data_IF_804282817426
#
_entry.id   IF_804282817426
#
_cell.length_a   1.000
_cell.length_b   1.000
_cell.length_c   1.000
_cell.angle_alpha   90.00
_cell.angle_beta   90.00
_cell.angle_gamma   90.00
#
_symmetry.space_group_name_H-M   'P 1'
#
loop_
_entity.id
_entity.type
_entity.pdbx_description
1 polymer ?
#
# COMPACT_ATOMS: atom_id res chain seq x y z
N UNK A 1 -10.34 6.69 -28.26
CA UNK A 1 -11.09 7.32 -27.64
C UNK A 1 -11.87 6.75 -26.35
N UNK A 2 -11.76 7.02 -25.17
CA UNK A 2 -12.25 6.53 -24.02
C UNK A 2 -13.13 6.72 -23.82
N UNK A 3 -14.25 6.61 -24.22
CA UNK A 3 -15.89 7.29 -23.59
C UNK A 3 -16.02 7.02 -22.25
N UNK A 4 -15.73 8.68 -21.64
CA UNK A 4 -16.20 8.79 -19.89
C UNK A 4 -16.94 8.86 -19.83
N UNK A 5 -17.66 8.14 -19.23
CA UNK A 5 -19.23 8.13 -18.19
C UNK A 5 -19.32 9.09 -17.69
N UNK A 6 -20.27 9.97 -18.12
CA UNK A 6 -21.21 11.20 -16.74
C UNK A 6 -20.69 11.51 -15.43
N UNK A 7 -20.77 9.57 -15.17
CA UNK A 7 -20.42 9.81 -13.32
C UNK A 7 -19.07 9.80 -13.32
N UNK A 8 -18.09 9.68 -14.36
CA UNK A 8 -16.57 9.48 -13.90
C UNK A 8 -16.18 11.32 -13.71
N UNK A 9 -16.69 11.79 -14.42
CA UNK A 9 -16.17 13.57 -13.76
C UNK A 9 -16.24 13.82 -12.86
N UNK A 10 -17.46 13.85 -11.76
CA UNK A 10 -17.38 14.24 -10.46
C UNK A 10 -15.86 13.43 -9.80
N UNK A 11 -15.55 12.16 -10.02
CA UNK A 11 -14.88 11.46 -9.60
C UNK A 11 -12.91 11.79 -9.92
N UNK A 12 -12.77 12.48 -10.94
CA UNK A 12 -12.02 12.90 -11.63
C UNK A 12 -11.97 14.71 -11.17
N UNK A 13 -12.99 14.99 -10.99
CA UNK A 13 -12.96 16.57 -10.41
C UNK A 13 -12.79 16.59 -9.56
N UNK A 14 -13.44 15.78 -8.59
CA UNK A 14 -13.00 15.65 -6.43
C UNK A 14 -11.46 15.16 -6.78
N UNK A 15 -10.79 14.08 -7.95
CA UNK A 15 -9.75 14.01 -7.65
C UNK A 15 -8.66 14.98 -7.81
N UNK A 16 -9.10 16.12 -8.76
CA UNK A 16 -8.06 17.10 -9.15
C UNK A 16 -8.01 17.91 -8.10
N UNK A 17 -9.16 18.32 -7.32
CA UNK A 17 -9.45 19.54 -6.50
C UNK A 17 -8.15 18.90 -5.05
N UNK A 18 -7.48 19.80 -5.38
CA UNK A 18 -6.23 20.08 -4.16
C UNK A 18 -6.98 20.80 -2.63
N UNK A 19 -6.86 19.59 -1.62
CA UNK A 19 -7.22 19.87 -0.16
C UNK A 19 -6.59 21.20 0.45
N UNK A 20 -8.14 21.51 1.30
CA UNK A 20 -7.99 22.76 2.19
C UNK A 20 -6.42 22.00 2.94
N UNK A 21 -5.35 23.18 3.21
CA UNK A 21 -4.33 22.92 4.11
C UNK A 21 -4.67 22.32 5.52
N UNK A 22 -5.91 23.01 5.93
CA UNK A 22 -6.63 22.90 7.79
C UNK A 22 -6.97 21.36 7.56
N UNK A 23 -7.51 20.80 6.60
CA UNK A 23 -7.91 18.89 6.62
C UNK A 23 -6.49 18.08 6.69
N UNK A 24 -6.14 17.80 7.98
CA UNK A 24 -5.14 16.46 8.05
C UNK A 24 -6.08 15.30 7.43
N UNK A 25 -6.76 14.47 6.92
CA UNK A 25 -7.13 13.68 6.68
C UNK A 25 -7.23 13.73 5.17
N UNK A 26 -7.95 14.83 4.82
CA UNK A 26 -7.71 15.11 3.22
C UNK A 26 -5.81 15.56 2.70
N UNK A 27 -5.87 16.31 3.25
CA UNK A 27 -4.38 16.68 2.98
C UNK A 27 -3.53 15.23 3.25
N UNK A 28 -3.36 14.43 3.84
CA UNK A 28 -2.91 13.03 4.12
C UNK A 28 -2.30 12.15 2.89
N UNK A 29 -4.18 12.09 2.37
CA UNK A 29 -4.55 10.87 1.56
C UNK A 29 -4.18 11.19 0.05
N UNK A 30 -4.00 12.74 -0.36
CA UNK A 30 -4.04 12.86 -1.52
C UNK A 30 -2.48 12.80 -2.31
N UNK A 31 -1.88 13.20 -1.42
CA UNK A 31 -0.10 13.77 -2.05
C UNK A 31 0.40 12.39 -1.81
N UNK A 32 0.08 11.31 -0.50
CA UNK A 32 0.69 10.08 -0.06
C UNK A 32 -0.04 8.79 -1.26
N UNK A 33 -0.64 9.21 -1.34
CA UNK A 33 -1.23 7.91 -2.11
C UNK A 33 -2.31 8.12 -2.89
N UNK A 34 -2.20 8.26 -4.28
CA UNK A 34 -3.01 8.75 -5.27
C UNK A 34 -4.09 7.49 -5.90
N UNK A 35 -3.28 6.66 -5.99
CA UNK A 35 -3.82 4.98 -6.21
C UNK A 35 -5.51 4.87 -5.49
N UNK A 36 -5.16 4.99 -3.65
CA UNK A 36 -6.16 4.78 -2.79
C UNK A 36 -7.22 5.77 -2.64
N UNK A 37 -6.70 6.74 -3.12
CA UNK A 37 -7.77 8.34 -3.08
C UNK A 37 -8.21 7.92 -4.48
N UNK A 38 -8.05 7.47 -5.85
CA UNK A 38 -8.92 7.27 -6.50
C UNK A 38 -10.02 6.31 -6.66
N UNK A 39 -9.15 4.86 -5.97
CA UNK A 39 -10.14 3.83 -5.65
C UNK A 39 -10.94 4.22 -4.56
N UNK A 40 -10.55 5.38 -3.69
CA UNK A 40 -12.03 5.48 -2.64
C UNK A 40 -13.22 6.47 -3.39
N UNK A 41 -12.50 7.45 -4.51
CA UNK A 41 -13.25 8.03 -4.68
C UNK A 41 -14.14 7.53 -5.92
N UNK A 42 -13.70 6.26 -6.74
CA UNK A 42 -14.79 4.86 -7.33
C UNK A 42 -15.75 4.77 -6.56
N UNK A 43 -15.48 4.23 -5.27
CA UNK A 43 -16.29 3.52 -4.34
C UNK A 43 -17.26 3.99 -3.58
N UNK A 44 -16.96 5.57 -3.68
CA UNK A 44 -18.18 6.79 -3.39
C UNK A 44 -18.89 6.84 -4.47
N UNK A 45 -18.35 7.37 -5.23
CA UNK A 45 -19.29 7.81 -6.36
C UNK A 45 -20.66 6.39 -7.35
N UNK A 46 -18.96 5.29 -7.47
CA UNK A 46 -20.04 4.73 -8.96
C UNK A 46 -19.80 2.83 -9.00
N UNK A 47 -18.41 2.46 -8.08
CA UNK A 47 -17.99 1.63 -8.17
C UNK A 47 -18.19 0.41 -6.97
N UNK A 48 -18.51 -0.90 -7.99
CA UNK A 48 -17.87 -1.81 -6.86
C UNK A 48 -16.27 -2.50 -7.55
N UNK A 49 -15.78 -3.08 -6.15
CA UNK A 49 -14.25 -3.73 -6.68
C UNK A 49 -14.47 -5.17 -6.63
N UNK A 50 -13.78 -5.21 -7.90
CA UNK A 50 -13.72 -7.06 -8.15
C UNK A 50 -12.37 -7.25 -8.30
N UNK A 51 -11.99 -8.11 -7.45
CA UNK A 51 -10.43 -9.14 -7.44
C UNK A 51 -10.70 -10.04 -8.57
N UNK A 52 -9.87 -10.30 -9.58
CA UNK A 52 -9.98 -11.17 -10.72
C UNK A 52 -8.32 -11.52 -10.30
N UNK A 53 -8.76 -13.07 -9.89
CA UNK A 53 -7.72 -13.98 -9.44
C UNK A 53 -6.29 -14.11 -10.79
N UNK A 54 -6.38 -13.85 -12.14
CA UNK A 54 -5.73 -14.35 -13.25
C UNK A 54 -4.82 -12.83 -13.46
N UNK A 55 -5.58 -11.24 -12.45
CA UNK A 55 -4.09 -10.66 -12.31
C UNK A 55 -3.27 -10.79 -11.86
N UNK A 56 -1.91 -11.36 -11.77
CA UNK A 56 -1.04 -11.27 -11.31
C UNK A 56 0.10 -10.51 -11.70
N UNK A 57 0.51 -9.90 -10.87
CA UNK A 57 1.65 -8.70 -10.97
C UNK A 57 2.62 -8.70 -10.11
N UNK A 58 3.89 -8.99 -10.87
CA UNK A 58 5.28 -9.25 -9.87
C UNK A 58 5.84 -7.42 -9.39
N UNK A 59 6.28 -7.41 -8.83
CA UNK A 59 6.85 -6.27 -7.86
C UNK A 59 8.53 -6.13 -7.41
N UNK A 60 8.79 -5.55 -7.77
CA UNK A 60 10.05 -5.31 -7.34
C UNK A 60 10.17 -5.20 -5.85
N UNK A 61 10.98 -5.74 -5.04
CA UNK A 61 11.20 -5.18 -3.26
C UNK A 61 11.97 -4.25 -3.21
N UNK A 62 11.88 -3.62 -2.00
CA UNK A 62 12.95 -2.35 -1.96
C UNK A 62 13.89 -3.45 -1.40
N UNK A 63 15.37 -2.71 -2.15
CA UNK A 63 16.42 -3.38 -1.75
C UNK A 63 17.32 -2.87 -0.38
N UNK A 64 16.33 -2.01 -0.05
CA UNK A 64 17.24 -2.03 1.55
C UNK A 64 16.29 -1.28 2.65
N UNK A 65 16.54 -1.44 3.71
CA UNK A 65 15.54 -1.32 4.99
C UNK A 65 15.28 0.07 5.07
N UNK A 66 16.12 0.99 4.59
CA UNK A 66 15.47 2.51 4.79
C UNK A 66 14.82 2.46 3.61
N UNK A 67 14.73 1.96 2.50
CA UNK A 67 13.66 1.85 1.46
C UNK A 67 12.67 1.77 2.04
N UNK A 68 12.79 0.39 2.59
CA UNK A 68 11.10 -0.59 3.08
C UNK A 68 10.74 0.17 3.86
N UNK A 69 11.10 0.95 4.75
CA UNK A 69 10.33 1.59 6.46
C UNK A 69 10.44 2.71 5.81
N UNK A 70 10.57 3.55 4.67
CA UNK A 70 10.37 4.61 3.93
C UNK A 70 8.72 4.52 3.38
N UNK A 71 8.95 3.64 2.41
CA UNK A 71 7.62 2.97 1.72
C UNK A 71 6.92 2.74 2.60
N UNK A 72 6.89 2.24 3.61
CA UNK A 72 6.11 1.38 4.78
C UNK A 72 5.59 2.51 5.32
N UNK A 73 5.84 3.72 5.67
CA UNK A 73 5.44 4.91 6.49
C UNK A 73 4.84 5.68 5.32
N UNK A 74 5.14 6.11 4.00
CA UNK A 74 4.23 6.23 3.05
C UNK A 74 2.77 5.58 3.17
N UNK A 75 2.97 4.34 2.79
CA UNK A 75 1.63 3.43 2.18
C UNK A 75 0.95 2.99 3.55
N UNK A 76 1.35 3.13 4.86
CA UNK A 76 0.95 3.11 6.07
C UNK A 76 -0.12 4.10 6.66
N UNK A 77 0.41 5.47 6.72
CA UNK A 77 -0.33 6.79 6.93
C UNK A 77 -1.39 6.89 5.52
N UNK A 78 -1.21 6.77 4.12
CA UNK A 78 -2.32 6.66 3.06
C UNK A 78 -3.19 5.96 3.53
N UNK A 79 -2.52 4.47 4.00
CA UNK A 79 -3.94 3.33 4.22
C UNK A 79 -4.81 3.33 5.20
N UNK A 80 -4.22 4.01 6.48
CA UNK A 80 -4.99 4.25 7.95
C UNK A 80 -5.72 5.49 7.30
N UNK A 81 -5.14 6.70 6.87
CA UNK A 81 -6.53 7.71 6.64
C UNK A 81 -7.65 7.33 5.43
N UNK A 82 -7.09 6.98 4.50
CA UNK A 82 -8.43 6.37 3.50
C UNK A 82 -9.33 5.27 3.99
N UNK A 83 -8.55 4.86 5.16
CA UNK A 83 -9.50 3.51 6.06
C UNK A 83 -10.82 4.41 6.72
N UNK A 84 -10.10 5.61 7.22
CA UNK A 84 -10.76 6.32 8.15
C UNK A 84 -12.24 6.79 7.69
N UNK A 85 -11.73 7.57 6.07
CA UNK A 85 -12.87 7.97 5.35
C UNK A 85 -13.84 6.71 4.60
N UNK A 86 -13.03 5.71 4.57
CA UNK A 86 -13.96 4.43 4.03
C UNK A 86 -14.91 3.89 5.62
N UNK A 87 -15.00 4.30 6.49
CA UNK A 87 -15.18 3.96 7.59
C UNK A 87 -16.56 5.01 7.97
N UNK A 88 -16.27 6.41 7.86
CA UNK A 88 -17.55 7.65 7.88
C UNK A 88 -18.17 8.37 7.27
N UNK A 89 -17.77 7.95 5.40
CA UNK A 89 -18.09 8.67 4.43
C UNK A 89 -19.41 7.79 4.52
N UNK A 90 -21.23 8.50 4.32
CA UNK A 90 -22.20 8.00 4.00
C UNK A 90 -22.47 7.55 3.00
N UNK A 91 -21.96 7.37 1.77
CA UNK A 91 -22.67 6.52 0.48
C UNK A 91 -21.35 5.33 -0.10
N UNK A 92 -20.91 4.94 1.18
CA UNK A 92 -19.72 3.71 1.06
C UNK A 92 -20.86 2.84 1.47
N UNK A 93 -20.52 1.54 0.58
CA UNK A 93 -21.90 0.32 0.86
C UNK A 93 -21.04 -0.19 2.28
N UNK A 94 -22.40 -0.81 3.07
CA UNK A 94 -22.03 -1.36 4.64
C UNK A 94 -21.10 -2.22 4.47
N UNK A 95 -21.03 -2.87 3.74
CA UNK A 95 -20.24 -4.42 3.54
C UNK A 95 -18.13 -4.30 3.80
N UNK A 96 -17.87 -3.08 2.64
CA UNK A 96 -16.70 -2.30 2.61
C UNK A 96 -16.72 -1.35 3.93
N UNK A 97 -17.81 -1.02 4.48
CA UNK A 97 -17.58 0.23 5.62
C UNK A 97 -17.35 -0.87 6.82
N UNK A 98 -17.59 -2.15 7.01
CA UNK A 98 -17.54 -3.26 8.11
C UNK A 98 -15.88 -3.62 7.77
N UNK A 99 -15.50 -4.16 6.58
CA UNK A 99 -14.07 -4.49 6.27
C UNK A 99 -13.02 -3.29 6.25
N UNK A 100 -13.41 -2.40 6.52
CA UNK A 100 -12.90 -0.84 6.55
C UNK A 100 -12.58 -0.88 8.53
N UNK A 101 -13.74 -1.11 8.95
CA UNK A 101 -13.44 -0.66 10.17
C UNK A 101 -12.55 -2.06 10.48
N UNK A 102 -12.52 -3.37 10.50
CA UNK A 102 -11.90 -4.23 10.85
C UNK A 102 -10.19 -4.25 10.58
N UNK A 103 -10.42 -3.60 9.63
CA UNK A 103 -8.91 -2.78 8.47
C UNK A 103 -8.60 -2.08 9.97
N UNK A 104 -9.29 -1.07 9.98
CA UNK A 104 -8.67 -0.10 11.03
C UNK A 104 -8.21 -0.70 12.71
N UNK A 105 -9.07 -1.84 12.94
CA UNK A 105 -9.11 -1.92 14.42
C UNK A 105 -8.14 -2.90 14.38
N UNK A 106 -7.26 -3.75 13.20
CA UNK A 106 -5.84 -4.05 13.08
C UNK A 106 -5.32 -3.69 13.28
N UNK A 107 -4.93 -2.42 12.48
CA UNK A 107 -3.76 -1.21 12.49
C UNK A 107 -3.69 -0.85 13.64
N UNK A 108 -5.10 -0.04 14.71
CA UNK A 108 -4.79 0.12 15.89
C UNK A 108 -4.28 -0.66 17.30
N UNK A 109 -4.67 -1.93 16.65
CA UNK A 109 -4.42 -3.24 17.88
C UNK A 109 -3.42 -3.55 17.90
N UNK A 110 -2.10 -3.51 16.62
CA UNK A 110 -0.72 -3.78 16.41
C UNK A 110 0.35 -3.97 17.61
N UNK A 111 -0.05 -2.67 18.48
CA UNK A 111 0.60 -3.03 19.82
C UNK A 111 0.32 -3.59 21.09
N UNK A 112 -1.54 -4.05 21.08
CA UNK A 112 -1.69 -5.13 21.58
C UNK A 112 -1.36 -6.62 20.98
N UNK A 113 -1.27 -6.46 20.11
CA UNK A 113 -1.06 -8.09 19.47
C UNK A 113 0.67 -8.27 20.25
N UNK A 114 1.49 -7.01 20.11
CA UNK A 114 2.61 -7.78 20.63
C UNK A 114 2.65 -7.85 22.37
N UNK A 115 1.87 -7.51 22.94
CA UNK A 115 2.00 -7.38 24.48
C UNK A 115 0.82 -8.95 24.82
N UNK A 116 0.00 -8.94 23.86
CA UNK A 116 -0.66 -10.57 23.93
C UNK A 116 0.29 -11.61 23.73
N UNK A 117 1.21 -11.48 22.32
CA UNK A 117 2.49 -12.12 22.40
C UNK A 117 3.36 -12.68 23.59
N UNK A 118 3.72 -11.53 24.13
CA UNK A 118 4.70 -11.77 25.46
C UNK A 118 3.84 -12.31 26.09
N UNK A 119 2.28 -12.05 26.77
CA UNK A 119 1.58 -12.96 28.06
C UNK A 119 1.61 -14.30 27.24
N UNK A 120 1.03 -14.55 25.72
CA UNK A 120 0.90 -16.18 25.51
C UNK A 120 2.21 -17.06 25.52
N UNK A 121 3.36 -16.49 25.40
CA UNK A 121 4.82 -16.84 25.63
C UNK A 121 5.21 -17.15 27.55
N UNK A 122 4.57 -15.78 28.08
CA UNK A 122 4.77 -16.62 29.45
C UNK A 122 3.73 -17.29 30.17
N UNK A 123 2.78 -17.57 29.74
CA UNK A 123 1.91 -18.56 29.72
C UNK A 123 1.98 -19.96 29.29
N UNK A 124 2.90 -19.99 27.95
CA UNK A 124 3.17 -21.30 27.50
C UNK A 124 4.34 -21.96 28.16
N UNK A 125 5.40 -20.85 28.86
CA UNK A 125 6.33 -21.49 29.83
C UNK A 125 5.80 -21.98 31.02
N UNK A 126 5.07 -21.21 31.72
CA UNK A 126 5.04 -21.48 33.22
C UNK A 126 3.85 -22.87 33.46
N UNK A 127 3.15 -22.69 31.73
CA UNK A 127 1.55 -23.72 32.41
C UNK A 127 1.40 -24.28 31.15
N UNK A 128 2.81 -25.34 30.89
CA UNK A 128 2.99 -25.88 29.04
C UNK A 128 1.58 -26.91 28.61
N UNK A 129 0.84 -27.21 28.43
CA UNK A 129 -0.49 -28.15 27.79
C UNK A 129 -0.43 -27.87 26.29
N UNK A 130 0.35 -29.43 25.88
CA UNK A 130 0.48 -29.68 24.51
C UNK A 130 -0.93 -29.98 23.73
N UNK A 131 -1.95 -30.27 24.52
CA UNK A 131 -3.11 -30.51 23.71
C UNK A 131 -4.06 -29.58 23.43
N UNK A 132 -3.72 -28.23 24.66
CA UNK A 132 -4.23 -26.94 24.48
C UNK A 132 -3.44 -26.39 23.22
N UNK A 133 -2.22 -26.30 23.33
CA UNK A 133 -1.10 -25.79 22.73
C UNK A 133 -1.50 -26.38 21.00
N UNK A 134 -1.46 -27.74 20.61
CA UNK A 134 -1.92 -27.87 19.90
C UNK A 134 -2.99 -28.25 18.73
N UNK A 135 -4.32 -27.71 19.48
CA UNK A 135 -5.80 -27.44 19.25
C UNK A 135 -5.66 -25.63 18.60
N UNK A 136 -5.20 -24.92 19.71
CA UNK A 136 -5.00 -23.73 19.36
C UNK A 136 -4.34 -23.43 17.98
N UNK A 137 -2.86 -23.93 17.67
CA UNK A 137 -2.18 -24.01 16.56
C UNK A 137 -2.60 -24.28 15.59
N UNK A 138 -3.45 -25.52 15.29
CA UNK A 138 -4.29 -26.13 14.39
C UNK A 138 -5.53 -24.58 13.80
N UNK A 139 -6.06 -24.21 14.36
CA UNK A 139 -7.43 -23.16 14.91
C UNK A 139 -6.12 -22.08 13.78
N UNK A 140 -5.08 -22.05 14.05
CA UNK A 140 -4.59 -20.51 13.62
C UNK A 140 -3.81 -20.95 12.38
N UNK A 141 -3.49 -22.14 11.84
CA UNK A 141 -2.81 -22.50 10.50
C UNK A 141 -3.71 -23.07 9.59
N UNK A 142 -5.13 -23.16 10.07
CA UNK A 142 -6.03 -23.21 8.82
C UNK A 142 -6.55 -22.44 8.06
N UNK A 143 -6.26 -20.86 7.97
CA UNK A 143 -6.36 -20.59 6.99
C UNK A 143 -4.83 -20.32 6.04
N UNK A 144 -4.09 -20.73 6.29
CA UNK A 144 -3.09 -20.70 5.67
C UNK A 144 -2.72 -22.35 5.25
N UNK A 145 -2.55 -23.58 5.89
CA UNK A 145 -3.39 -24.36 5.15
C UNK A 145 -3.94 -24.59 4.20
N UNK A 146 -5.50 -23.94 4.09
CA UNK A 146 -6.36 -23.74 3.10
C UNK A 146 -5.89 -22.93 1.51
N UNK A 147 -5.06 -22.05 2.12
CA UNK A 147 -4.24 -20.90 0.98
C UNK A 147 -2.90 -21.40 0.36
N UNK A 148 -2.66 -22.89 1.29
CA UNK A 148 -1.71 -23.40 -0.02
C UNK A 148 -2.19 -24.74 -0.93
N UNK A 149 -2.92 -25.05 0.01
CA UNK A 149 -3.92 -26.59 -0.70
C UNK A 149 -4.68 -25.75 -1.86
N UNK A 150 -4.93 -24.46 -1.74
CA UNK A 150 -5.61 -24.32 -2.75
C UNK A 150 -4.69 -23.28 -3.81
N UNK A 151 -3.55 -23.20 -3.45
CA UNK A 151 -2.49 -22.33 -4.48
C UNK A 151 -1.55 -23.61 -5.27
N UNK A 152 -1.58 -24.89 -4.96
CA UNK A 152 -1.22 -26.17 -5.85
C UNK A 152 -2.23 -26.15 -7.26
N UNK A 153 -3.53 -25.57 -6.71
CA UNK A 153 -4.23 -26.12 -8.28
C UNK A 153 -4.03 -25.01 -8.84
N UNK A 154 -3.44 -24.21 -8.79
CA UNK A 154 -3.49 -22.97 -9.65
C UNK A 154 -1.91 -22.85 -10.32
N UNK A 155 -1.88 -23.06 -11.82
CA UNK A 155 -1.09 -23.24 -12.30
C UNK A 155 0.13 -21.95 -12.56
N UNK A 156 -0.03 -20.68 -12.56
CA UNK A 156 0.75 -19.88 -11.86
C UNK A 156 1.44 -19.64 -10.69
N UNK A 157 0.92 -20.21 -10.02
CA UNK A 157 1.46 -20.25 -8.57
C UNK A 157 2.45 -21.15 -7.89
N UNK A 158 1.91 -22.63 -8.69
CA UNK A 158 2.51 -23.75 -8.66
C UNK A 158 3.79 -23.89 -8.32
N UNK A 159 5.05 -22.90 -10.01
CA UNK A 159 6.11 -22.76 -10.02
C UNK A 159 6.52 -21.88 -9.52
N UNK A 160 5.92 -20.92 -8.75
CA UNK A 160 6.65 -20.26 -7.23
C UNK A 160 6.11 -20.79 -6.24
N UNK A 161 5.58 -21.97 -6.01
CA UNK A 161 5.16 -22.27 -4.83
C UNK A 161 6.11 -22.50 -3.03
N UNK A 162 7.44 -22.93 -3.68
CA UNK A 162 8.19 -22.53 -2.55
C UNK A 162 8.72 -21.13 -2.05
N UNK A 163 8.44 -19.97 -2.91
CA UNK A 163 8.98 -18.78 -2.79
C UNK A 163 7.84 -18.27 -2.15
N UNK A 164 6.52 -18.60 -2.14
CA UNK A 164 5.22 -18.55 -1.69
C UNK A 164 5.63 -19.38 -0.10
N UNK A 165 5.94 -20.73 0.15
CA UNK A 165 6.15 -20.89 1.39
C UNK A 165 7.10 -20.30 1.75
N UNK A 166 8.27 -20.03 1.67
CA UNK A 166 9.08 -19.49 2.76
C UNK A 166 8.70 -18.17 3.00
N UNK A 167 8.26 -16.99 1.84
CA UNK A 167 7.68 -16.02 2.01
C UNK A 167 6.47 -15.95 3.19
N UNK A 168 5.49 -17.01 3.41
CA UNK A 168 4.48 -17.16 4.58
C UNK A 168 4.94 -17.54 5.70
N UNK A 169 6.43 -18.09 5.74
CA UNK A 169 6.92 -18.58 6.40
C UNK A 169 7.39 -17.01 7.88
N UNK A 170 8.49 -16.34 6.51
CA UNK A 170 9.17 -15.10 7.27
C UNK A 170 8.23 -14.14 7.39
N UNK A 171 6.85 -13.92 6.70
CA UNK A 171 5.98 -13.16 6.88
C UNK A 171 5.08 -13.30 8.81
N UNK A 172 4.96 -15.05 8.47
CA UNK A 172 4.43 -15.47 10.21
C UNK A 172 4.95 -14.42 11.14
N UNK A 173 6.48 -14.55 11.47
CA UNK A 173 7.43 -14.59 12.50
C UNK A 173 7.56 -13.42 12.41
N UNK A 174 8.33 -12.57 11.53
CA UNK A 174 8.47 -10.80 11.16
C UNK A 174 7.90 -10.06 10.92
N UNK A 175 6.69 -10.03 10.49
CA UNK A 175 5.83 -8.86 10.57
C UNK A 175 4.94 -8.51 11.48
N UNK A 176 4.67 -9.50 12.36
CA UNK A 176 4.96 -8.95 13.38
C UNK A 176 4.83 -7.66 14.13
N UNK A 177 6.50 -8.36 14.01
CA UNK A 177 7.41 -7.23 14.84
C UNK A 177 7.90 -5.64 14.40
N UNK A 178 7.73 -6.45 12.54
CA UNK A 178 7.80 -5.30 11.56
C UNK A 178 6.72 -4.29 11.89
N UNK A 179 5.48 -4.66 11.83
CA UNK A 179 4.26 -3.32 11.79
C UNK A 179 3.72 -2.59 13.18
N UNK A 180 4.89 -3.09 14.21
CA UNK A 180 5.07 -2.36 15.36
C UNK A 180 5.76 -0.93 15.07
N UNK A 181 7.26 -1.40 14.29
CA UNK A 181 7.45 -0.20 14.02
C UNK A 181 7.19 0.37 12.97
N UNK A 182 6.57 -0.33 12.09
CA UNK A 182 5.92 0.67 11.06
C UNK A 182 5.05 1.41 11.76
N UNK A 183 4.06 1.03 12.26
CA UNK A 183 2.74 1.84 13.03
C UNK A 183 3.40 2.93 13.68
N UNK A 184 4.60 2.93 14.63
CA UNK A 184 5.10 3.74 15.79
C UNK A 184 5.77 4.97 14.84
N UNK A 185 6.19 4.37 13.88
CA UNK A 185 6.64 5.61 12.42
C UNK A 185 5.56 6.56 11.63
N UNK A 186 4.57 5.50 11.83
CA UNK A 186 3.45 6.26 11.07
C UNK A 186 2.41 7.10 11.57
N UNK A 187 2.90 6.52 13.29
CA UNK A 187 2.05 8.06 14.31
C UNK A 187 2.74 8.91 14.72
N UNK A 188 4.29 8.37 14.51
CA UNK A 188 5.35 9.88 15.27
C UNK A 188 5.30 10.70 14.06
N UNK A 189 4.80 10.24 12.59
CA UNK A 189 4.86 11.40 11.42
C UNK A 189 3.49 11.56 10.90
N UNK A 190 2.58 11.27 11.87
CA UNK A 190 1.01 11.68 11.05
C UNK A 190 0.47 13.17 10.28
N UNK A 191 1.97 14.01 10.80
CA UNK A 191 1.49 15.41 10.30
C UNK A 191 2.62 15.82 9.13
N UNK A 192 3.71 14.74 9.21
CA UNK A 192 4.49 14.90 8.25
C UNK A 192 4.24 14.06 6.78
N UNK A 193 4.06 15.30 6.08
CA UNK A 193 3.61 14.75 4.57
C UNK A 193 4.67 14.70 3.71
N UNK A 194 5.95 15.26 3.96
CA UNK A 194 7.28 14.89 3.13
C UNK A 194 8.00 13.45 2.97
N UNK A 195 7.67 13.68 1.50
CA UNK A 195 8.01 12.28 0.44
C UNK A 195 9.17 11.54 0.96
N UNK A 196 10.24 12.96 0.79
CA UNK A 196 11.61 12.88 0.57
C UNK A 196 12.43 13.34 2.71
N UNK A 197 12.74 12.17 2.66
CA UNK A 197 13.23 12.42 4.07
C UNK A 197 15.13 13.70 3.64
N UNK A 198 14.96 14.83 4.27
CA UNK A 198 16.10 15.69 3.88
C UNK A 198 17.56 15.18 3.80
N UNK A 199 17.81 14.12 4.14
CA UNK A 199 19.00 13.56 3.31
C UNK A 199 19.27 13.58 2.08
N UNK A 200 17.89 12.80 1.37
CA UNK A 200 17.60 12.45 -0.35
C UNK A 200 17.51 14.13 -1.04
N UNK A 201 17.14 15.49 0.17
CA UNK A 201 16.65 16.60 -0.63
C UNK A 201 18.33 17.09 -0.85
N UNK A 202 19.08 16.92 -0.33
CA UNK A 202 20.72 17.19 -0.69
C UNK A 202 21.29 16.97 -1.34
N UNK A 203 21.05 15.12 -1.59
CA UNK A 203 21.54 14.43 -2.77
C UNK A 203 21.09 15.45 -4.43
N UNK A 204 19.78 15.55 -4.11
CA UNK A 204 19.56 16.06 -5.57
C UNK A 204 19.85 17.47 -5.70
N UNK A 205 19.90 18.48 -4.67
CA UNK A 205 20.70 19.68 -5.14
C UNK A 205 21.73 19.69 -5.93
N UNK A 206 23.08 18.67 -5.74
CA UNK A 206 23.56 18.69 -6.40
C UNK A 206 24.31 18.12 -7.39
N UNK A 207 23.17 17.32 -8.16
CA UNK A 207 23.09 17.03 -9.48
C UNK A 207 21.69 16.98 -10.13
N UNK A 208 21.33 18.03 -10.01
CA UNK A 208 20.03 18.38 -11.00
C UNK A 208 20.56 19.37 -12.09
N UNK A 209 20.06 18.73 -13.80
CA UNK A 209 20.35 19.37 -14.79
C UNK A 209 19.47 20.10 -14.65
N UNK A 210 19.83 21.32 -15.35
CA UNK A 210 19.71 22.91 -15.56
C UNK A 210 17.99 22.23 -16.66
N UNK A 211 17.30 22.53 -16.03
CA UNK A 211 15.65 22.57 -16.44
C UNK A 211 15.69 23.75 -17.77
N UNK A 212 15.84 24.07 -18.77
CA UNK A 212 15.32 24.91 -19.69
C UNK A 212 14.07 24.72 -20.43
N UNK A 213 13.57 25.85 -19.38
CA UNK A 213 11.66 26.43 -20.05
C UNK A 213 11.96 26.99 -20.72
N UNK A 214 11.49 26.70 -22.03
CA UNK A 214 11.48 27.31 -23.25
C UNK A 214 10.04 28.42 -23.04
N UNK A 215 10.44 29.98 -23.90
CA UNK A 215 9.04 31.15 -23.46
C UNK A 215 8.01 30.64 -24.31
N UNK A 216 7.21 30.86 -23.76
CA UNK A 216 5.69 30.43 -24.36
C UNK A 216 5.41 31.34 -25.26
N UNK A 217 5.85 32.16 -26.02
CA UNK A 217 6.00 33.19 -27.00
C UNK A 217 5.08 32.54 -28.73
N UNK A 218 5.94 31.67 -28.38
CA UNK A 218 5.66 30.79 -30.35
C UNK A 218 5.14 29.50 -30.63
N UNK A 219 3.75 29.29 -30.07
CA UNK A 219 2.91 28.05 -30.60
C UNK A 219 1.48 28.94 -30.61
N UNK A 220 1.21 28.94 -31.64
CA UNK A 220 -0.26 29.61 -32.54
C UNK A 220 -1.65 28.38 -32.06
N UNK A 221 -2.80 28.37 -31.80
CA UNK A 221 -3.47 27.53 -31.68
C UNK A 221 -3.66 26.41 -32.55
N UNK A 222 -3.22 25.65 -31.70
CA UNK A 222 -2.75 23.83 -32.08
C UNK A 222 -3.64 22.87 -30.84
N UNK A 223 -4.32 22.37 -31.19
CA UNK A 223 -5.58 21.05 -30.02
C UNK A 223 -4.31 20.56 -29.29
N UNK A 224 -4.49 20.40 -28.37
CA UNK A 224 -3.74 19.81 -26.92
C UNK A 224 -3.39 18.20 -27.37
N UNK A 225 -2.28 18.22 -28.06
CA UNK A 225 -1.93 16.76 -28.35
C UNK A 225 -0.81 16.42 -27.10
N UNK A 226 -1.30 15.89 -26.18
CA UNK A 226 -0.18 14.76 -25.36
C UNK A 226 0.78 14.40 -25.86
N UNK A 227 2.07 14.56 -26.70
CA UNK A 227 2.90 13.90 -26.70
C UNK A 227 3.22 12.84 -25.61
N UNK A 228 3.14 11.49 -26.13
CA UNK A 228 4.28 10.71 -25.09
C UNK A 228 5.66 11.17 -25.87
N UNK A 229 6.61 11.25 -25.34
CA UNK A 229 7.94 10.88 -25.48
C UNK A 229 8.28 9.56 -25.69
N UNK A 230 8.82 9.17 -27.15
CA UNK A 230 9.31 7.52 -26.85
C UNK A 230 10.17 7.46 -26.17
N UNK A 231 10.32 6.54 -25.36
CA UNK A 231 11.53 6.09 -24.45
C UNK A 231 12.49 5.87 -25.34
N UNK A 232 13.34 6.40 -25.33
CA UNK A 232 15.14 6.46 -25.90
C UNK A 232 15.34 4.65 -25.65
N UNK A 233 15.69 4.30 -26.75
CA UNK A 233 16.13 2.91 -26.54
C UNK A 233 18.03 2.84 -26.31
N UNK A 234 18.12 2.98 -24.93
CA UNK A 234 19.53 2.83 -24.90
C UNK A 234 19.76 1.12 -24.22
N UNK A 235 20.60 0.51 -25.15
CA UNK A 235 21.09 -0.40 -25.12
C UNK A 235 22.21 -0.42 -23.64
N UNK A 236 22.37 -0.80 -22.59
CA UNK A 236 23.08 -0.78 -21.92
C UNK A 236 23.75 -2.79 -22.09
N UNK A 237 24.77 -2.86 -22.85
CA UNK A 237 25.76 -3.96 -22.96
C UNK A 237 26.21 -4.85 -21.72
N UNK A 238 25.89 -5.83 -21.37
CA UNK A 238 26.92 -6.70 -20.51
C UNK A 238 27.97 -6.71 -20.57
N UNK A 239 28.59 -6.16 -19.50
CA UNK A 239 30.43 -6.91 -19.41
C UNK A 239 30.49 -8.49 -18.86
N UNK A 240 31.19 -9.26 -19.51
CA UNK A 240 31.30 -10.50 -19.15
C UNK A 240 32.70 -10.18 -18.53
N UNK A 241 32.46 -10.88 -17.58
CA UNK A 241 33.21 -11.68 -16.81
C UNK A 241 32.90 -12.27 -15.95
#
# INVERSE_FOLDING_TARGET
MVKVDNRLINVITDYGTMPHQDDLIHTTVQPLGTDRRLTHLFLFYILRTIMVDSAVCYTKPPQSWYRLLTQRRRWGSNAFFNTIMNVYRSSIHPITRISSCRYLMKMCLVFFRLFNMGLFLTQLVAHFDLKGFLTQTGILLYPSCYFFLFSIFKKTVRSSLHKVLIGCLANRYISGLISVGIMATVFYNIVNFAWVPAASAKIKQEQSPEIYIFPTSEIPDADLQIFIAPLDSREESVPTM
#
